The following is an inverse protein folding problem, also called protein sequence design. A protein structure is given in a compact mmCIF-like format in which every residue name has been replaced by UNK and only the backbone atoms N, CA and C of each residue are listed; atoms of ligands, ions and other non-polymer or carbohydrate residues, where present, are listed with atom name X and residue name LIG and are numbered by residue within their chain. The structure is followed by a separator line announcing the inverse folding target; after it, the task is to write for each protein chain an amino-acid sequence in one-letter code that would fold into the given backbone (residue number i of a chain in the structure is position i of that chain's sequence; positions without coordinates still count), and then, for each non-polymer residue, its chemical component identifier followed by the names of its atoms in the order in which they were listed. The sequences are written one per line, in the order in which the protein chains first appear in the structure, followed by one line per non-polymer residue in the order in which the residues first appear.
data_IF_290966240885
#
_entry.id   IF_290966240885
#
_cell.length_a   1.000
_cell.length_b   1.000
_cell.length_c   1.000
_cell.angle_alpha   90.00
_cell.angle_beta   90.00
_cell.angle_gamma   90.00
#
_symmetry.space_group_name_H-M   'P 1'
#
loop_
_entity.id
_entity.type
_entity.pdbx_description
1 polymer ?
#
# COMPACT_ATOMS: atom_id res chain seq x y z
N UNK A 1 -0.77 26.81 -1.89
CA UNK A 1 0.20 25.23 -1.88
C UNK A 1 -0.53 24.11 -0.72
N UNK A 2 -0.03 24.60 0.20
CA UNK A 2 -1.05 23.87 1.75
C UNK A 2 -2.27 22.66 1.34
N UNK A 3 -3.34 24.08 0.77
CA UNK A 3 -4.75 23.71 1.09
C UNK A 3 -4.79 22.63 -0.57
N UNK A 4 -4.28 23.09 -1.75
CA UNK A 4 -4.46 22.00 -2.81
C UNK A 4 -3.38 21.22 -2.93
N UNK A 5 -2.28 21.72 -3.47
CA UNK A 5 -1.11 20.67 -3.72
C UNK A 5 -0.36 19.28 -3.08
N UNK A 6 -0.76 19.74 -1.38
CA UNK A 6 -0.02 19.04 -0.83
C UNK A 6 -0.98 17.71 -0.53
N UNK A 7 -2.39 17.89 -0.27
CA UNK A 7 -3.26 17.24 -0.11
C UNK A 7 -3.44 16.08 -1.35
N UNK A 8 -3.24 16.99 -2.43
CA UNK A 8 -3.65 16.24 -4.01
C UNK A 8 -2.18 15.04 -3.62
N UNK A 9 -0.90 15.59 -3.74
CA UNK A 9 0.14 14.70 -3.50
C UNK A 9 0.07 13.44 -2.92
N UNK A 10 -0.33 13.58 -1.77
CA UNK A 10 -0.26 12.63 -0.26
C UNK A 10 -1.40 11.87 -0.58
N UNK A 11 -2.56 12.00 -1.49
CA UNK A 11 -3.77 11.32 -1.46
C UNK A 11 -3.24 10.32 -3.08
N UNK A 12 -2.74 11.10 -4.11
CA UNK A 12 -1.70 10.14 -4.96
C UNK A 12 -0.73 9.07 -4.17
N UNK A 13 0.08 9.58 -3.89
CA UNK A 13 1.10 8.69 -3.26
C UNK A 13 0.61 7.45 -2.02
N UNK A 14 -0.37 8.01 -1.02
CA UNK A 14 -1.11 7.07 -0.45
C UNK A 14 -2.03 5.93 -1.89
N UNK A 15 -2.28 6.14 -2.72
CA UNK A 15 -3.41 4.94 -3.96
C UNK A 15 -2.04 4.22 -4.12
N UNK A 16 -0.79 5.31 -4.65
CA UNK A 16 0.46 4.39 -5.41
C UNK A 16 0.72 3.26 -4.51
N UNK A 17 0.90 3.78 -3.31
CA UNK A 17 1.55 2.64 -2.01
C UNK A 17 0.72 1.13 -2.02
N UNK A 18 -0.93 1.90 -1.82
CA UNK A 18 -1.68 0.98 -1.96
C UNK A 18 -2.09 -0.33 -2.63
N UNK A 19 -2.27 0.23 -3.87
CA UNK A 19 -2.29 -0.46 -5.09
C UNK A 19 -0.82 -1.28 -5.62
N UNK A 20 0.62 -0.78 -4.63
CA UNK A 20 1.45 -1.54 -5.06
C UNK A 20 2.31 -1.89 -3.90
N UNK A 21 1.68 -1.91 -2.58
CA UNK A 21 1.71 -2.95 -1.47
C UNK A 21 2.32 -4.44 -1.65
N UNK A 22 3.39 -4.75 -0.83
CA UNK A 22 4.52 -5.57 -0.77
C UNK A 22 3.20 -6.92 -0.46
N UNK A 23 2.58 -6.56 0.73
CA UNK A 23 1.52 -7.60 1.40
C UNK A 23 0.08 -6.98 1.95
N UNK A 24 -0.96 -7.52 1.33
CA UNK A 24 -2.46 -6.82 1.67
C UNK A 24 -2.78 -7.99 2.71
N UNK A 25 -3.13 -7.28 3.96
CA UNK A 25 -3.59 -8.04 4.95
C UNK A 25 -5.02 -7.49 4.97
N UNK A 26 -6.64 -8.84 4.57
CA UNK A 26 -7.62 -8.81 5.24
C UNK A 26 -8.33 -9.73 5.94
N UNK A 27 -8.97 -8.55 6.79
CA UNK A 27 -9.99 -8.82 8.01
C UNK A 27 -11.37 -9.13 7.65
N UNK A 28 -12.23 -10.21 8.11
CA UNK A 28 -13.01 -11.38 8.09
C UNK A 28 -13.96 -9.74 8.80
N UNK A 29 -13.72 -9.25 10.07
CA UNK A 29 -14.27 -8.40 11.12
C UNK A 29 -14.03 -6.48 10.86
N UNK A 30 -14.61 -6.29 10.83
CA UNK A 30 -14.76 -4.27 10.81
C UNK A 30 -13.65 -4.09 11.80
N UNK A 31 -13.05 -3.19 11.52
CA UNK A 31 -12.60 -2.13 12.66
C UNK A 31 -13.14 -1.77 13.64
N UNK A 32 -13.04 -1.85 14.92
CA UNK A 32 -13.56 -1.49 15.82
C UNK A 32 -12.94 -1.57 16.93
N UNK A 33 -13.82 -0.78 18.33
CA UNK A 33 -12.38 -0.01 19.65
C UNK A 33 -11.78 -1.54 19.84
N UNK A 34 -12.60 -2.77 19.80
CA UNK A 34 -12.07 -3.93 20.73
C UNK A 34 -11.22 -5.12 20.00
N UNK A 35 -11.07 -4.93 18.77
CA UNK A 35 -10.00 -5.10 17.33
C UNK A 35 -9.10 -4.26 17.25
N UNK A 36 -9.09 -3.18 17.12
CA UNK A 36 -8.05 -2.02 16.34
C UNK A 36 -7.24 -2.12 16.99
N UNK A 37 -6.19 -2.59 17.82
CA UNK A 37 -4.69 -2.93 18.54
C UNK A 37 -4.31 -4.32 17.97
N UNK A 38 -5.16 -5.43 18.02
CA UNK A 38 -4.38 -6.49 17.79
C UNK A 38 -4.64 -6.51 16.10
N UNK A 39 -4.97 -5.56 15.15
CA UNK A 39 -5.04 -5.44 14.10
C UNK A 39 -3.90 -4.52 13.55
N UNK A 40 -3.40 -4.13 14.65
CA UNK A 40 -1.76 -2.79 14.38
C UNK A 40 -0.84 -3.42 14.53
N UNK A 41 -1.43 -4.82 15.84
CA UNK A 41 0.12 -5.86 16.37
C UNK A 41 0.11 -6.55 15.36
N UNK A 42 -0.82 -7.11 14.61
CA UNK A 42 -0.71 -8.44 13.36
C UNK A 42 0.55 -7.66 12.01
N UNK A 43 0.50 -6.31 11.88
CA UNK A 43 1.08 -5.30 10.74
C UNK A 43 2.36 -5.64 11.79
N UNK A 44 2.68 -5.17 12.78
CA UNK A 44 4.06 -5.09 13.11
C UNK A 44 4.49 -6.57 13.43
N UNK A 45 3.91 -7.79 13.53
CA UNK A 45 4.08 -9.29 13.49
C UNK A 45 4.97 -9.32 12.24
N UNK A 46 3.79 -9.30 11.16
CA UNK A 46 4.42 -9.17 9.64
C UNK A 46 5.93 -8.53 9.38
N UNK A 47 6.08 -7.16 9.46
CA UNK A 47 7.09 -6.79 9.93
C UNK A 47 8.46 -7.16 10.52
N UNK A 48 8.21 -8.10 11.30
CA UNK A 48 9.45 -9.01 11.85
C UNK A 48 9.72 -10.05 11.49
N UNK A 49 8.81 -10.67 10.99
CA UNK A 49 8.94 -11.85 10.41
C UNK A 49 9.41 -11.66 8.85
N UNK A 50 9.27 -10.80 8.22
CA UNK A 50 9.98 -10.70 6.78
C UNK A 50 11.45 -9.53 7.11
N UNK A 51 11.57 -9.57 8.46
CA UNK A 51 12.86 -8.36 8.77
C UNK A 51 13.13 -7.42 8.37
N UNK A 52 11.96 -6.51 7.87
CA UNK A 52 11.83 -5.02 7.93
C UNK A 52 12.61 -4.19 9.13
N UNK A 53 13.30 -3.38 8.73
CA UNK A 53 14.29 -2.77 10.09
C UNK A 53 13.05 -2.11 10.62
N UNK A 54 13.00 -2.17 12.03
CA UNK A 54 12.04 -1.57 13.12
C UNK A 54 12.29 0.16 13.59
N UNK A 55 13.77 0.92 12.74
CA UNK A 55 13.58 2.49 12.36
C UNK A 55 12.53 2.62 11.11
N UNK A 56 11.60 3.95 11.87
CA UNK A 56 10.82 4.90 10.93
C UNK A 56 9.85 3.98 10.32
N UNK A 57 9.37 3.23 11.15
CA UNK A 57 7.88 2.30 10.94
C UNK A 57 6.40 3.30 10.87
N UNK A 58 5.94 3.36 9.84
CA UNK A 58 4.82 4.52 10.29
C UNK A 58 3.47 3.68 9.83
N UNK A 59 2.18 3.86 10.72
CA UNK A 59 0.93 3.37 10.07
C UNK A 59 0.04 4.76 10.24
N UNK A 60 -0.91 4.72 8.92
CA UNK A 60 -1.64 5.51 8.06
C UNK A 60 -3.20 5.15 8.68
N UNK A 61 -3.78 6.31 9.93
CA UNK A 61 -4.92 5.17 10.63
C UNK A 61 -6.38 6.58 9.98
N UNK A 62 -7.00 5.75 9.66
CA UNK A 62 -8.28 7.07 9.69
C UNK A 62 -8.46 7.63 10.97
N UNK A 63 -8.95 9.05 11.18
CA UNK A 63 -8.93 10.08 12.11
C UNK A 63 -10.07 9.47 12.66
N UNK A 64 -11.38 8.71 12.48
CA UNK A 64 -12.37 7.86 13.33
C UNK A 64 -11.34 6.78 13.46
N UNK A 65 -10.85 6.05 13.60
CA UNK A 65 -9.96 4.95 13.98
C UNK A 65 -8.84 5.84 15.16
N UNK A 66 -8.56 6.65 14.89
CA UNK A 66 -7.85 7.43 16.06
C UNK A 66 -8.33 7.30 16.82
N UNK A 67 -9.86 7.77 17.06
CA UNK A 67 -10.89 7.93 18.15
C UNK A 67 -11.22 6.90 19.38
N UNK A 68 -10.95 5.69 18.14
CA UNK A 68 -11.15 4.17 18.97
C UNK A 68 -10.02 3.32 19.40
N UNK A 69 -9.00 3.73 18.95
CA UNK A 69 -7.64 3.95 19.57
C UNK A 69 -7.14 4.33 21.09
N UNK A 70 -7.46 5.65 21.08
CA UNK A 70 -7.32 6.35 22.14
C UNK A 70 -8.56 5.54 23.00
N UNK A 71 -9.76 4.88 22.80
CA UNK A 71 -10.51 4.80 24.04
C UNK A 71 -10.22 3.25 24.22
N UNK A 72 -9.42 2.67 23.57
CA UNK A 72 -9.04 1.04 24.06
C UNK A 72 -8.31 1.42 24.88
N UNK A 73 -8.72 0.54 26.10
CA UNK A 73 -7.76 0.25 27.92
C UNK A 73 -6.47 -0.20 27.14
N UNK A 74 -5.98 -0.57 26.06
CA UNK A 74 -4.67 -1.28 25.91
C UNK A 74 -3.37 -0.09 25.63
N UNK A 75 -4.17 1.05 25.30
CA UNK A 75 -3.16 2.18 24.78
C UNK A 75 -2.39 3.12 25.45
N UNK A 76 -1.55 3.06 25.58
CA UNK A 76 -0.41 3.47 27.04
C UNK A 76 -0.32 5.19 26.15
N UNK A 77 -0.61 6.04 26.54
CA UNK A 77 0.20 6.99 26.27
C UNK A 77 1.72 7.33 26.56
N UNK A 78 2.42 7.31 25.75
CA UNK A 78 4.00 7.37 25.40
C UNK A 78 4.25 8.53 26.62
N UNK A 79 4.83 8.41 27.95
CA UNK A 79 5.09 9.77 28.82
C UNK A 79 6.44 10.65 28.33
N UNK A 80 6.24 12.19 28.45
CA UNK A 80 6.97 13.61 27.58
C UNK A 80 7.69 12.73 26.20
N UNK A 81 8.08 12.24 25.86
CA UNK A 81 8.61 12.26 24.26
C UNK A 81 7.21 12.05 23.74
N UNK A 82 5.99 12.81 23.81
CA UNK A 82 4.77 12.67 23.10
C UNK A 82 4.38 13.79 22.72
N UNK A 83 5.08 15.18 22.96
CA UNK A 83 5.27 16.33 22.81
C UNK A 83 6.02 16.37 21.59
N UNK A 84 7.32 15.57 21.58
CA UNK A 84 7.94 16.27 20.41
C UNK A 84 7.33 15.14 18.79
N UNK A 85 6.69 14.34 18.95
CA UNK A 85 5.77 13.29 18.29
C UNK A 85 4.85 13.89 17.73
N UNK A 86 3.76 14.79 18.78
CA UNK A 86 2.31 15.42 18.26
C UNK A 86 3.19 16.17 17.20
N UNK A 87 4.14 16.72 17.25
CA UNK A 87 4.58 18.03 16.45
C UNK A 87 4.89 17.73 15.09
N UNK A 88 5.07 16.17 14.98
CA UNK A 88 5.21 15.77 13.60
C UNK A 88 4.40 15.43 13.19
N UNK A 89 3.03 15.33 13.81
CA UNK A 89 1.39 14.58 13.00
C UNK A 89 1.82 13.06 13.55
N UNK A 90 2.38 12.81 14.57
CA UNK A 90 2.37 11.58 14.92
C UNK A 90 1.14 11.91 16.62
N UNK A 91 0.54 10.83 16.29
CA UNK A 91 -0.78 10.68 17.50
C UNK A 91 -0.26 9.71 18.29
N UNK A 92 0.60 8.58 18.33
CA UNK A 92 1.36 7.68 19.34
C UNK A 92 1.74 6.60 18.46
N UNK A 93 2.66 5.95 19.55
CA UNK A 93 3.28 4.76 18.89
C UNK A 93 2.68 3.31 19.83
N UNK A 94 2.55 2.29 19.14
CA UNK A 94 1.93 0.67 19.23
C UNK A 94 3.45 -0.12 19.01
N UNK A 95 3.95 -0.69 19.80
CA UNK A 95 4.99 -1.35 19.10
C UNK A 95 6.55 -0.33 18.84
N UNK A 96 6.81 -0.81 17.37
CA UNK A 96 7.56 0.03 16.65
C UNK A 96 6.93 0.82 16.05
N UNK A 97 5.94 0.66 15.15
CA UNK A 97 4.77 1.87 14.61
C UNK A 97 4.35 2.70 15.40
N UNK A 98 4.66 3.83 14.32
CA UNK A 98 4.35 5.72 15.02
C UNK A 98 3.11 5.67 14.16
N UNK A 99 2.03 5.71 15.10
CA UNK A 99 0.86 6.23 14.81
C UNK A 99 0.26 7.55 13.52
N UNK A 100 0.32 7.66 12.89
CA UNK A 100 0.02 8.91 11.97
C UNK A 100 -1.64 8.57 11.61
N UNK A 101 -2.67 9.84 12.26
CA UNK A 101 -3.86 9.84 11.67
C UNK A 101 -3.91 11.16 10.46
N UNK A 102 -5.30 10.32 10.12
CA UNK A 102 -4.96 11.50 8.18
C UNK A 102 -6.49 11.22 8.17
N UNK A 103 -7.33 12.15 7.41
CA UNK A 103 -8.34 12.13 7.50
C UNK A 103 -9.04 11.25 6.26
N UNK A 104 -10.37 10.71 6.27
CA UNK A 104 -10.90 9.98 5.90
C UNK A 104 -10.83 10.00 3.97
N UNK A 105 -10.79 10.66 3.69
CA UNK A 105 -10.74 11.22 1.92
C UNK A 105 -8.92 11.32 2.07
N UNK A 106 -7.83 11.07 2.37
CA UNK A 106 -7.08 11.07 2.18
C UNK A 106 -6.57 9.12 1.22
N UNK A 107 -7.43 8.76 2.45
CA UNK A 107 -7.45 6.88 2.22
C UNK A 107 -7.97 6.76 0.88
N UNK A 108 -7.22 5.45 0.25
CA UNK A 108 -7.91 4.83 -0.74
C UNK A 108 -9.01 4.33 -0.68
N UNK A 109 -9.72 4.13 -1.58
CA UNK A 109 -11.11 3.28 -1.46
C UNK A 109 -10.60 1.88 -0.85
N UNK A 110 -11.55 1.70 -0.11
CA UNK A 110 -11.62 0.18 0.77
C UNK A 110 -10.13 0.16 1.82
N UNK A 111 -9.55 0.80 1.85
CA UNK A 111 -8.33 0.82 2.84
C UNK A 111 -8.35 1.03 4.02
N UNK A 112 -8.48 0.35 5.06
CA UNK A 112 -8.48 0.63 6.74
C UNK A 112 -7.06 1.37 7.00
N UNK A 113 -6.10 0.88 6.77
CA UNK A 113 -4.81 1.28 7.40
C UNK A 113 -3.97 1.42 5.85
N UNK A 114 -2.51 2.23 5.94
CA UNK A 114 -1.59 1.75 5.38
C UNK A 114 -0.26 2.27 6.47
N UNK A 115 0.18 0.55 6.05
CA UNK A 115 1.93 1.12 7.03
C UNK A 115 2.93 0.77 5.74
N UNK A 116 4.01 1.73 6.18
CA UNK A 116 5.34 1.32 5.80
C UNK A 116 6.72 1.93 6.56
N UNK A 117 7.76 1.06 5.99
CA UNK A 117 8.77 1.64 6.08
C UNK A 117 9.29 2.64 5.68
N UNK A 118 10.11 3.79 5.99
CA UNK A 118 9.96 4.86 5.29
C UNK A 118 11.50 4.35 4.22
N UNK A 119 12.17 3.76 4.24
CA UNK A 119 12.51 3.36 3.10
C UNK A 119 12.53 2.76 1.64
N UNK A 120 10.70 1.72 2.14
CA UNK A 120 10.24 1.06 1.17
C UNK A 120 9.75 1.60 -0.14
N UNK A 121 9.19 3.36 0.39
CA UNK A 121 8.60 4.22 -0.22
C UNK A 121 9.06 5.41 -0.60
N UNK A 122 9.02 6.23 -2.07
CA UNK A 122 9.25 7.37 -2.71
C UNK A 122 8.27 8.35 -2.96
N UNK A 123 8.34 9.67 -2.71
CA UNK A 123 7.85 10.69 -3.42
C UNK A 123 8.37 11.84 -3.99
N UNK A 124 9.11 11.05 -4.99
CA UNK A 124 10.07 12.36 -5.61
C UNK A 124 9.33 13.40 -6.15
N UNK A 125 9.76 14.66 -6.24
CA UNK A 125 9.32 15.84 -6.86
C UNK A 125 10.00 16.30 -8.15
N UNK A 126 9.90 16.05 -8.79
CA UNK A 126 10.66 16.22 -10.25
C UNK A 126 10.41 17.94 -10.56
N UNK A 127 9.58 18.59 -10.84
CA UNK A 127 9.04 19.93 -10.37
C UNK A 127 8.69 20.94 -9.59
N UNK A 128 9.24 21.65 -9.15
CA UNK A 128 8.20 22.59 -8.33
C UNK A 128 8.61 24.19 -8.37
N UNK A 129 8.11 24.57 -9.50
CA UNK A 129 7.98 25.78 -10.01
C UNK A 129 7.03 26.99 -9.52
N UNK A 130 6.78 28.01 -9.11
CA UNK A 130 5.66 29.25 -8.99
C UNK A 130 6.10 30.58 -9.82
N UNK A 131 5.28 30.99 -10.65
CA UNK A 131 5.45 32.07 -11.12
C UNK A 131 4.47 33.04 -10.76
N UNK A 132 5.17 34.20 -11.20
CA UNK A 132 4.35 35.76 -10.64
C UNK A 132 4.23 36.68 -12.13
N UNK A 133 3.16 35.91 -12.84
CA UNK A 133 2.43 36.96 -13.69
C UNK A 133 2.39 38.48 -13.55
N UNK A 134 2.75 39.65 -13.62
CA UNK A 134 2.35 40.93 -13.75
C UNK A 134 1.32 41.11 -14.81
N UNK A 135 0.24 41.87 -14.56
CA UNK A 135 -0.79 42.22 -15.57
C UNK A 135 -0.87 41.86 -16.95
N UNK A 136 -0.91 40.14 -16.58
CA UNK A 136 -1.26 39.53 -18.01
C UNK A 136 -2.42 39.66 -18.64
N UNK A 137 -2.66 39.79 -20.10
CA UNK A 137 -3.41 40.09 -21.26
C UNK A 137 -4.27 39.42 -20.51
N UNK A 138 -6.01 40.47 -20.42
CA UNK A 138 -7.11 39.78 -20.08
C UNK A 138 -7.36 39.78 -18.42
N UNK A 139 -6.57 39.92 -17.73
CA UNK A 139 -6.77 39.86 -16.53
C UNK A 139 -5.79 41.54 -15.64
N UNK A 140 -6.87 42.37 -14.65
CA UNK A 140 -6.41 43.18 -13.99
C UNK A 140 -5.39 42.72 -12.64
N UNK A 141 -4.66 42.67 -12.68
CA UNK A 141 -4.10 42.18 -11.29
C UNK A 141 -2.25 41.38 -11.67
N UNK A 142 -2.37 40.59 -10.68
CA UNK A 142 -1.36 39.67 -10.73
C UNK A 142 -1.55 38.23 -10.92
N UNK A 143 -1.28 37.15 -11.75
CA UNK A 143 -1.42 35.75 -11.90
C UNK A 143 -0.46 34.81 -11.30
N UNK A 144 -0.88 34.31 -10.16
CA UNK A 144 0.37 33.24 -9.35
C UNK A 144 -0.03 31.98 -10.66
N UNK A 145 1.00 32.04 -11.31
CA UNK A 145 0.71 30.19 -12.04
C UNK A 145 1.86 29.30 -10.84
N UNK A 146 1.30 28.15 -10.87
CA UNK A 146 2.28 27.27 -10.23
C UNK A 146 2.01 25.76 -10.99
N UNK A 147 3.79 25.19 -10.97
CA UNK A 147 3.63 23.72 -11.87
C UNK A 147 4.70 22.74 -10.36
N UNK A 148 3.64 21.67 -10.72
CA UNK A 148 3.74 20.56 -9.77
C UNK A 148 4.42 19.37 -10.20
N UNK A 149 5.31 18.64 -10.18
CA UNK A 149 5.16 17.63 -11.28
C UNK A 149 5.95 16.25 -10.38
N UNK A 150 5.30 15.31 -9.71
CA UNK A 150 6.09 14.39 -8.71
C UNK A 150 4.83 12.87 -8.64
N UNK A 151 5.91 12.01 -8.52
CA UNK A 151 4.92 10.42 -8.84
C UNK A 151 5.60 9.91 -7.68
N UNK A 152 4.84 8.50 -6.96
CA UNK A 152 4.98 8.04 -5.91
C UNK A 152 4.93 6.22 -6.17
N UNK A 153 6.00 5.44 -5.87
CA UNK A 153 6.03 4.50 -6.08
C UNK A 153 6.74 3.72 -4.73
N UNK A 154 6.55 2.02 -4.68
CA UNK A 154 7.07 1.55 -3.71
C UNK A 154 8.16 0.59 -3.87
N UNK A 155 9.43 0.91 -3.86
CA UNK A 155 10.56 -0.28 -4.22
C UNK A 155 10.39 -1.52 -3.63
N UNK A 156 10.55 -1.99 -4.86
CA UNK A 156 10.20 -3.57 -5.63
C UNK A 156 11.07 -4.59 -4.56
N UNK A 157 12.47 -4.33 -4.50
CA UNK A 157 13.43 -5.23 -3.68
C UNK A 157 13.02 -5.08 -1.80
N UNK A 158 12.08 -4.04 -1.53
CA UNK A 158 11.91 -4.08 -0.25
C UNK A 158 10.32 -3.81 0.31
N UNK A 159 9.68 -4.23 -1.02
CA UNK A 159 7.90 -3.99 -1.06
C UNK A 159 7.61 -4.72 0.21
N UNK A 160 8.01 -5.77 1.27
CA UNK A 160 7.39 -6.04 2.18
C UNK A 160 7.64 -4.95 3.71
N UNK A 161 8.17 -4.36 3.36
CA UNK A 161 8.39 -2.76 3.85
C UNK A 161 7.17 -2.13 3.98
N UNK A 162 5.63 -2.52 2.83
CA UNK A 162 4.60 -1.77 2.43
C UNK A 162 3.70 -2.77 2.93
N UNK A 163 2.77 -2.41 3.90
CA UNK A 163 1.28 -2.82 3.91
C UNK A 163 -0.01 -2.57 4.14
N UNK A 164 -0.55 -2.91 2.73
CA UNK A 164 -2.00 -2.19 3.49
C UNK A 164 -3.06 -2.96 3.85
N UNK A 165 -4.22 -2.98 4.86
CA UNK A 165 -4.95 -3.78 5.51
C UNK A 165 -6.44 -2.97 4.63
N UNK A 166 -7.52 -4.00 4.37
CA UNK A 166 -8.64 -4.10 3.73
C UNK A 166 -9.78 -5.17 4.26
N UNK A 167 -10.90 -4.85 4.37
CA UNK A 167 -11.80 -6.13 4.33
C UNK A 167 -11.33 -6.98 3.46
N UNK A 168 -12.06 -8.41 4.21
CA UNK A 168 -11.92 -10.01 3.06
C UNK A 168 -11.99 -9.45 1.66
N UNK A 169 -13.49 -9.03 1.81
CA UNK A 169 -13.98 -8.76 0.51
C UNK A 169 -13.59 -7.87 -0.83
N UNK A 170 -12.24 -7.12 -0.42
CA UNK A 170 -11.59 -6.23 -0.88
C UNK A 170 -9.96 -6.82 -1.03
N UNK A 171 -9.56 -7.79 -1.25
CA UNK A 171 -7.98 -8.48 -1.17
C UNK A 171 -8.53 -9.70 -1.99
N UNK A 172 -7.94 -9.59 -3.42
CA UNK A 172 -7.90 -10.42 -4.23
C UNK A 172 -8.04 -11.99 -4.13
N UNK A 173 -8.54 -12.79 -4.31
CA UNK A 173 -8.46 -14.31 -4.38
C UNK A 173 -7.22 -14.73 -4.75
N UNK A 174 -5.82 -15.71 -3.91
CA UNK A 174 -4.48 -16.07 -4.64
C UNK A 174 -5.22 -17.13 -5.78
N UNK A 175 -4.25 -17.14 -7.09
CA UNK A 175 -4.34 -17.82 -7.64
C UNK A 175 -4.23 -18.82 -7.26
N UNK A 176 -4.72 -19.93 -8.02
CA UNK A 176 -4.35 -21.80 -7.81
C UNK A 176 -3.79 -22.14 -9.27
N UNK A 177 -2.61 -22.95 -9.30
CA UNK A 177 -1.47 -23.13 -10.50
C UNK A 177 -1.67 -24.64 -10.65
N UNK A 178 -2.00 -24.77 -12.00
CA UNK A 178 -3.00 -26.09 -11.63
C UNK A 178 -1.74 -26.82 -13.21
N UNK A 179 -0.50 -27.68 -12.93
CA UNK A 179 0.05 -28.61 -13.84
C UNK A 179 -0.88 -29.66 -14.56
N UNK A 180 -0.85 -29.84 -15.70
CA UNK A 180 -1.54 -30.81 -16.55
C UNK A 180 -0.77 -31.05 -17.96
N UNK A 181 -1.20 -31.58 -18.82
CA UNK A 181 0.01 -31.13 -20.00
C UNK A 181 -0.38 -29.85 -20.31
N UNK A 182 -1.07 -29.15 -19.83
CA UNK A 182 -0.67 -27.93 -20.13
C UNK A 182 -0.85 -27.23 -18.54
N UNK A 183 -0.05 -26.10 -18.02
CA UNK A 183 -0.28 -25.02 -16.80
C UNK A 183 -0.95 -23.96 -17.18
N UNK A 184 -2.24 -24.40 -15.80
CA UNK A 184 -3.45 -23.59 -15.98
C UNK A 184 -3.40 -22.67 -14.65
N UNK A 185 -3.99 -21.54 -15.10
CA UNK A 185 -4.02 -20.68 -13.53
C UNK A 185 -5.04 -19.93 -13.59
N UNK A 186 -5.74 -20.01 -12.29
CA UNK A 186 -7.03 -19.67 -12.09
C UNK A 186 -7.36 -19.22 -10.89
N UNK A 187 -7.91 -18.03 -10.84
CA UNK A 187 -8.36 -17.27 -9.69
C UNK A 187 -10.03 -17.94 -9.27
N UNK A 188 -10.77 -17.29 -8.36
CA UNK A 188 -12.38 -16.87 -8.10
C UNK A 188 -12.33 -15.62 -7.77
N UNK A 189 -11.75 -14.83 -7.68
CA UNK A 189 -11.91 -13.45 -8.11
C UNK A 189 -12.43 -12.86 -9.25
N UNK A 190 -13.96 -12.80 -9.42
CA UNK A 190 -14.19 -12.44 -10.82
C UNK A 190 -13.85 -10.87 -11.35
N UNK A 191 -13.18 -10.66 -12.40
CA UNK A 191 -12.52 -9.89 -13.32
C UNK A 191 -10.91 -9.34 -12.92
N UNK A 192 -10.66 -10.32 -12.36
CA UNK A 192 -9.03 -10.28 -11.69
C UNK A 192 -8.09 -10.49 -12.91
N UNK A 193 -7.01 -9.73 -12.86
CA UNK A 193 -5.92 -9.85 -13.75
C UNK A 193 -5.08 -10.81 -12.98
N UNK A 194 -4.54 -11.54 -13.89
CA UNK A 194 -3.55 -12.68 -13.50
C UNK A 194 -2.47 -12.29 -14.03
N UNK A 195 -1.12 -12.19 -13.14
CA UNK A 195 -0.01 -12.06 -13.79
C UNK A 195 1.14 -12.89 -13.25
N UNK A 196 1.74 -13.46 -13.84
CA UNK A 196 2.82 -14.68 -13.69
C UNK A 196 4.35 -14.16 -14.08
N UNK A 197 5.29 -14.99 -13.68
CA UNK A 197 6.33 -14.94 -14.28
C UNK A 197 7.40 -16.50 -13.89
N UNK A 198 7.54 -17.33 -15.11
CA UNK A 198 8.65 -18.76 -15.08
C UNK A 198 10.00 -18.59 -14.58
N UNK A 199 10.71 -17.45 -14.18
CA UNK A 199 11.76 -17.20 -13.67
C UNK A 199 12.49 -17.40 -12.86
N UNK A 200 10.97 -17.49 -11.71
CA UNK A 200 10.80 -17.27 -10.34
C UNK A 200 11.19 -16.11 -9.36
N UNK A 201 11.43 -14.76 -10.49
CA UNK A 201 11.16 -13.51 -9.71
C UNK A 201 10.03 -13.24 -9.79
N UNK A 202 9.68 -12.80 -8.82
CA UNK A 202 8.37 -11.91 -7.93
C UNK A 202 7.07 -10.91 -9.58
N UNK A 203 6.73 -11.41 -9.80
CA UNK A 203 5.54 -10.97 -10.89
C UNK A 203 5.22 -9.79 -10.98
N UNK A 204 5.13 -9.45 -9.24
CA UNK A 204 4.89 -7.56 -9.06
C UNK A 204 5.53 -6.48 -9.79
N UNK A 205 6.83 -6.62 -9.94
CA UNK A 205 7.75 -5.87 -10.18
C UNK A 205 9.07 -6.77 -11.05
N UNK A 206 8.71 -7.89 -11.61
CA UNK A 206 9.39 -8.33 -12.63
C UNK A 206 9.17 -7.47 -14.02
N UNK A 207 10.31 -7.43 -14.81
CA UNK A 207 10.05 -7.12 -16.19
C UNK A 207 9.76 -8.27 -17.28
N UNK A 208 9.89 -9.29 -16.84
CA UNK A 208 9.73 -10.40 -17.51
C UNK A 208 7.76 -10.81 -16.87
N UNK A 209 7.55 -10.11 -16.29
CA UNK A 209 6.00 -10.45 -15.87
C UNK A 209 4.78 -10.19 -17.09
N UNK A 210 4.26 -11.31 -17.35
CA UNK A 210 3.50 -11.60 -18.20
C UNK A 210 1.87 -11.96 -17.78
N UNK A 211 1.03 -11.29 -18.76
CA UNK A 211 -0.29 -11.54 -17.77
C UNK A 211 -0.98 -12.06 -18.76
N UNK A 212 -1.46 -13.62 -17.78
CA UNK A 212 -2.26 -14.31 -18.02
C UNK A 212 -3.39 -14.45 -18.72
N UNK A 213 -3.18 -15.17 -20.32
CA UNK A 213 -4.64 -15.10 -21.12
C UNK A 213 -5.09 -16.35 -21.83
N UNK A 214 -3.74 -17.50 -21.38
CA UNK A 214 -4.47 -18.66 -21.77
C UNK A 214 -2.89 -19.50 -21.47
N UNK A 215 -3.52 -21.05 -21.50
CA UNK A 215 -2.73 -21.68 -20.51
C UNK A 215 -1.24 -21.83 -21.28
N UNK A 216 -0.43 -22.25 -20.13
CA UNK A 216 1.27 -22.03 -20.60
C UNK A 216 1.14 -23.42 -20.54
N UNK A 217 1.94 -23.31 -22.09
CA UNK A 217 2.61 -24.62 -22.77
C UNK A 217 3.42 -25.67 -21.75
N UNK A 218 3.88 -26.76 -21.48
CA UNK A 218 4.33 -27.66 -20.86
C UNK A 218 5.51 -26.86 -20.11
N UNK A 219 5.76 -26.10 -19.09
CA UNK A 219 7.31 -26.08 -18.96
C UNK A 219 8.29 -27.22 -18.39
N UNK A 220 9.02 -26.86 -18.43
CA UNK A 220 10.85 -27.67 -17.93
C UNK A 220 10.31 -27.88 -16.89
N UNK A 221 10.62 -29.12 -16.39
CA UNK A 221 10.72 -29.77 -14.76
C UNK A 221 11.90 -28.85 -14.05
N UNK A 222 11.30 -28.56 -12.97
CA UNK A 222 12.17 -27.31 -12.35
C UNK A 222 11.76 -25.64 -12.40
N UNK A 223 11.02 -25.38 -13.83
CA UNK A 223 10.68 -24.16 -13.85
C UNK A 223 9.95 -23.89 -12.51
N UNK A 224 10.27 -22.50 -12.08
CA UNK A 224 9.22 -21.90 -11.07
C UNK A 224 8.25 -20.95 -11.43
N UNK A 225 6.88 -21.26 -11.68
CA UNK A 225 6.11 -20.26 -11.82
C UNK A 225 5.56 -19.35 -10.35
N UNK A 226 5.88 -18.03 -10.15
CA UNK A 226 5.12 -17.10 -9.18
C UNK A 226 4.11 -16.39 -10.23
N UNK A 227 2.74 -16.49 -8.94
CA UNK A 227 1.79 -15.70 -9.96
C UNK A 227 0.47 -14.80 -8.50
N UNK A 228 0.14 -13.79 -9.11
CA UNK A 228 -0.47 -12.96 -8.15
C UNK A 228 -2.10 -12.38 -9.07
N UNK A 229 -2.85 -12.10 -8.41
CA UNK A 229 -4.53 -11.62 -8.80
C UNK A 229 -4.32 -10.26 -8.60
N UNK A 230 -4.70 -9.44 -9.46
CA UNK A 230 -5.40 -7.96 -8.81
C UNK A 230 -6.24 -7.20 -9.89
N UNK A 231 -7.14 -6.16 -9.23
CA UNK A 231 -8.20 -5.75 -9.55
C UNK A 231 -8.47 -4.86 -9.06
N UNK A 232 -7.33 -3.73 -9.26
CA UNK A 232 -7.41 -2.14 -8.61
C UNK A 232 -8.80 -1.45 -9.25
N UNK A 233 -8.63 -1.44 -10.35
CA UNK A 233 -9.92 -0.91 -11.32
C UNK A 233 -11.36 -0.93 -10.35
N UNK A 234 -11.30 -2.01 -10.24
CA UNK A 234 -12.85 -2.59 -9.25
C UNK A 234 -12.71 -2.50 -7.98
N UNK A 235 -11.34 -1.73 -7.09
CA UNK A 235 -11.00 -1.76 -5.94
C UNK A 235 -11.05 -2.80 -4.79
N UNK A 236 -10.74 -3.95 -5.41
CA UNK A 236 -9.76 -4.83 -4.74
C UNK A 236 -8.33 -4.77 -4.63
N UNK A 237 -7.22 -5.30 -3.67
CA UNK A 237 -6.02 -5.24 -3.36
C UNK A 237 -5.44 -6.36 -3.87
N UNK A 238 -4.55 -6.60 -4.30
CA UNK A 238 -3.47 -7.67 -4.55
C UNK A 238 -3.75 -8.92 -3.68
N UNK A 239 -3.74 -9.75 -4.80
CA UNK A 239 -3.61 -11.57 -3.68
C UNK A 239 -2.12 -11.38 -2.74
N UNK A 240 -1.84 -12.63 -2.64
CA UNK A 240 -0.33 -12.70 -1.98
C UNK A 240 -0.05 -13.06 -3.14
N UNK A 241 1.61 -13.61 -3.22
CA UNK A 241 2.38 -14.20 -4.81
C UNK A 241 2.47 -15.65 -4.04
N UNK A 242 1.02 -16.65 -4.90
CA UNK A 242 1.84 -18.29 -5.04
C UNK A 242 2.38 -18.12 -5.94
N UNK A 243 3.70 -19.41 -5.59
CA UNK A 243 5.20 -20.32 -5.82
C UNK A 243 4.70 -21.43 -6.00
N UNK A 244 4.72 -22.00 -7.53
CA UNK A 244 4.55 -23.33 -7.94
C UNK A 244 5.77 -23.74 -8.34
N UNK A 245 6.23 -24.98 -8.29
CA UNK A 245 7.27 -25.24 -8.98
C UNK A 245 7.02 -26.55 -9.78
N UNK A 246 7.05 -26.46 -11.27
CA UNK A 246 7.15 -27.40 -11.77
C UNK A 246 8.06 -28.79 -11.95
N UNK A 247 7.28 -29.86 -11.27
CA UNK A 247 7.89 -31.47 -10.67
C UNK A 247 7.81 -32.52 -12.04
#
# INVERSE_FOLDING_TARGET
MREKVTPTSDKYALAQYAANAGHTIAYDAAVAKSNIISKLLDIEVYFEDNFVPTDRRYVFVKNTHIAMIKLSSEFQYADSAVDKLLMKGIVGKIGTLNIVGVPAAYMPANVEHIAFQSNSVMLPFKIKDSRIHQDPPGLSGHLLEGRFMYDAFVIGAICDGVVVVVAKDKKCAAPTVTKGTTTTITTTTSDAEVYYTTDGSDPRWSTTRTKYSAAIANPTPGTIIKAYATYISGGMYPSDVVTHKCI
#
